data_IF_591624226784
#
_entry.id   IF_591624226784
#
_cell.length_a   1.000
_cell.length_b   1.000
_cell.length_c   1.000
_cell.angle_alpha   90.00
_cell.angle_beta   90.00
_cell.angle_gamma   90.00
#
_symmetry.space_group_name_H-M   'P 1'
#
loop_
_entity.id
_entity.type
_entity.pdbx_description
1 polymer ?
#
# COMPACT_ATOMS: atom_id res chain seq x y z
N UNK A 1 9.77 0.98 -8.17
CA UNK A 1 9.29 1.56 -8.76
C UNK A 1 7.91 0.91 -9.74
N UNK A 2 6.91 1.61 -10.18
CA UNK A 2 5.85 0.89 -10.07
C UNK A 2 5.73 1.24 -12.13
N UNK A 3 6.17 2.07 -12.80
CA UNK A 3 6.37 2.47 -13.85
C UNK A 3 5.82 1.49 -14.68
N UNK A 4 6.51 0.49 -15.06
CA UNK A 4 6.40 -0.82 -16.35
C UNK A 4 5.14 -1.73 -15.77
N UNK A 5 4.61 -1.47 -14.20
CA UNK A 5 3.18 -1.69 -14.62
C UNK A 5 2.04 -0.95 -14.82
N UNK A 6 2.36 0.13 -14.43
CA UNK A 6 1.35 1.50 -14.84
C UNK A 6 1.17 1.54 -16.31
N UNK A 7 2.23 1.45 -16.99
CA UNK A 7 2.33 1.09 -18.25
C UNK A 7 1.56 0.57 -19.12
N UNK A 8 1.25 -0.55 -18.50
CA UNK A 8 0.38 -1.83 -18.77
C UNK A 8 -1.14 -2.34 -18.06
N UNK A 9 -1.13 -1.50 -17.42
CA UNK A 9 -2.74 -1.33 -16.25
C UNK A 9 -3.47 -1.08 -17.53
N UNK A 10 -4.31 -1.78 -17.75
CA UNK A 10 -5.47 -2.16 -18.20
C UNK A 10 -6.85 -0.61 -17.42
N UNK A 11 -7.19 0.11 -18.33
CA UNK A 11 -7.85 1.60 -18.36
C UNK A 11 -7.31 2.39 -16.95
N UNK A 12 -5.80 2.78 -17.67
CA UNK A 12 -5.58 3.13 -16.90
C UNK A 12 -5.97 4.83 -16.01
N UNK A 13 -6.40 5.40 -17.29
CA UNK A 13 -7.00 6.64 -17.52
C UNK A 13 -8.72 6.72 -16.87
N UNK A 14 -9.06 5.29 -16.71
CA UNK A 14 -10.20 5.22 -15.86
C UNK A 14 -10.82 6.09 -14.95
N UNK A 15 -11.85 6.69 -14.44
CA UNK A 15 -11.87 7.85 -13.59
C UNK A 15 -12.80 6.89 -12.76
N UNK A 16 -12.41 6.29 -11.24
CA UNK A 16 -12.74 5.45 -10.16
C UNK A 16 -13.33 6.41 -9.21
N UNK A 17 -12.69 7.22 -8.92
CA UNK A 17 -13.49 8.25 -7.40
C UNK A 17 -13.40 9.74 -8.04
N UNK A 18 -14.80 10.15 -7.96
CA UNK A 18 -15.29 11.60 -8.06
C UNK A 18 -15.63 12.28 -6.89
N UNK A 19 -14.79 11.91 -5.76
CA UNK A 19 -14.62 12.62 -4.12
C UNK A 19 -13.59 13.66 -3.66
N UNK A 20 -14.01 14.30 -2.68
CA UNK A 20 -13.06 15.33 -2.44
C UNK A 20 -12.15 14.95 -1.54
N UNK A 21 -12.23 13.96 -0.52
CA UNK A 21 -11.68 13.28 -0.01
C UNK A 21 -11.78 11.53 0.37
N UNK A 22 -10.84 10.47 -0.14
CA UNK A 22 -11.44 9.14 0.43
C UNK A 22 -10.85 8.61 1.82
N UNK A 23 -10.72 7.83 2.29
CA UNK A 23 -9.83 6.94 3.44
C UNK A 23 -9.53 5.70 2.53
N UNK A 24 -8.27 5.90 2.49
CA UNK A 24 -7.45 3.98 1.94
C UNK A 24 -6.83 3.96 3.72
N UNK A 25 -7.34 2.52 3.28
CA UNK A 25 -6.91 1.47 4.32
C UNK A 25 -5.84 0.55 4.12
N UNK A 26 -4.53 0.87 4.47
CA UNK A 26 -3.57 -0.50 4.44
C UNK A 26 -3.15 -0.99 5.61
N UNK A 27 -3.52 -2.71 5.63
CA UNK A 27 -3.18 -3.71 6.66
C UNK A 27 -2.67 -4.65 6.59
N UNK A 28 -2.44 -4.83 5.39
CA UNK A 28 -1.00 -5.72 4.25
C UNK A 28 -0.10 -5.41 4.33
N UNK A 29 1.29 -5.62 4.35
CA UNK A 29 1.46 -6.75 5.38
C UNK A 29 1.88 -6.13 7.16
N UNK A 30 1.00 -5.42 7.63
CA UNK A 30 1.15 -4.61 8.81
C UNK A 30 0.66 -5.81 9.80
N UNK A 31 1.60 -5.10 11.04
CA UNK A 31 0.75 -5.60 12.34
C UNK A 31 -0.37 -4.50 12.71
N UNK A 32 -0.09 -3.06 12.60
CA UNK A 32 -0.80 -1.63 13.06
C UNK A 32 -1.63 -1.14 11.39
N UNK A 33 -2.44 -1.37 11.63
CA UNK A 33 -3.19 -1.00 10.33
C UNK A 33 -2.68 0.52 10.18
N UNK A 34 -2.43 1.10 8.68
CA UNK A 34 -2.51 2.39 8.89
C UNK A 34 -3.39 2.66 7.98
N UNK A 35 -4.10 4.21 8.31
CA UNK A 35 -5.18 4.38 7.58
C UNK A 35 -4.91 5.84 7.29
N UNK A 36 -4.92 6.86 5.92
CA UNK A 36 -4.85 7.67 5.31
C UNK A 36 -5.65 8.48 4.37
N UNK A 37 -5.70 9.69 4.72
CA UNK A 37 -6.86 10.68 3.72
C UNK A 37 -6.04 10.85 2.35
N UNK A 38 -6.88 10.44 1.51
CA UNK A 38 -6.55 10.69 0.17
C UNK A 38 -7.74 11.68 -0.08
N UNK A 39 -6.89 13.23 -0.53
CA UNK A 39 -7.62 14.45 -0.85
C UNK A 39 -7.27 14.83 -2.16
N UNK A 40 -8.38 14.66 -2.88
CA UNK A 40 -8.07 14.96 -4.37
C UNK A 40 -8.94 16.41 -4.52
N UNK A 41 -8.40 17.30 -5.66
CA UNK A 41 -8.84 18.66 -6.00
C UNK A 41 -10.00 18.02 -7.48
N UNK A 42 -9.65 16.65 -7.77
CA UNK A 42 -10.67 16.43 -9.08
C UNK A 42 -10.92 15.25 -9.26
N UNK A 43 -11.21 14.46 -10.53
CA UNK A 43 -11.33 12.73 -10.25
C UNK A 43 -10.12 12.09 -10.17
N UNK A 44 -9.78 11.30 -9.64
CA UNK A 44 -9.63 10.18 -9.35
C UNK A 44 -8.93 8.98 -10.54
N UNK A 45 -7.75 8.58 -11.29
CA UNK A 45 -8.24 7.32 -12.16
C UNK A 45 -7.54 6.73 -11.77
N UNK A 46 -7.50 5.13 -12.12
CA UNK A 46 -7.38 4.13 -11.29
C UNK A 46 -5.37 3.92 -11.69
N UNK A 47 -4.69 4.70 -12.45
CA UNK A 47 -3.51 4.84 -12.82
C UNK A 47 -2.93 6.00 -11.42
N UNK A 48 -3.50 6.96 -11.14
CA UNK A 48 -3.29 7.85 -10.27
C UNK A 48 -3.32 7.06 -8.92
N UNK A 49 -4.57 6.57 -8.95
CA UNK A 49 -4.57 5.59 -7.49
C UNK A 49 -3.52 4.85 -7.00
N UNK A 50 -3.38 4.05 -8.54
CA UNK A 50 -2.16 2.60 -7.91
C UNK A 50 -0.52 3.47 -7.86
N UNK A 51 -0.41 4.51 -8.40
CA UNK A 51 0.59 4.98 -8.44
C UNK A 51 0.57 5.48 -6.65
N UNK A 52 0.33 6.30 -6.31
CA UNK A 52 -0.24 6.88 -5.30
C UNK A 52 -0.10 5.62 -3.65
N UNK A 53 -1.23 4.58 -3.91
CA UNK A 53 -0.80 3.62 -3.18
C UNK A 53 0.67 3.03 -3.53
N UNK A 54 1.13 2.96 -3.86
CA UNK A 54 2.52 2.42 -4.32
C UNK A 54 3.96 3.47 -3.79
N UNK A 55 3.52 4.78 -4.12
CA UNK A 55 4.39 5.46 -3.33
C UNK A 55 3.93 5.63 -1.52
N UNK A 56 2.89 5.59 -1.24
CA UNK A 56 2.33 5.17 -0.01
C UNK A 56 2.92 4.00 0.77
N UNK A 57 2.86 3.14 0.15
CA UNK A 57 4.02 1.72 0.42
C UNK A 57 5.42 1.69 0.53
N UNK A 58 5.89 2.68 -0.43
CA UNK A 58 7.20 2.98 -0.31
C UNK A 58 7.88 3.63 1.08
N UNK A 59 6.90 4.70 1.43
CA UNK A 59 7.52 5.48 2.24
C UNK A 59 6.92 4.80 3.66
N UNK A 60 5.93 3.99 3.82
CA UNK A 60 5.72 3.11 4.76
C UNK A 60 6.62 2.15 5.77
N UNK A 61 7.39 1.60 4.17
CA UNK A 61 9.07 0.90 4.58
C UNK A 61 9.62 1.28 5.08
N UNK A 62 9.80 2.52 4.16
CA UNK A 62 11.20 3.85 4.94
C UNK A 62 11.05 3.98 6.02
N UNK A 63 9.99 4.12 6.44
CA UNK A 63 8.93 4.61 8.00
C UNK A 63 9.68 3.99 9.00
N UNK A 64 9.31 2.60 8.42
CA UNK A 64 9.44 1.03 9.32
C UNK A 64 11.11 0.99 9.62
N UNK A 65 11.65 1.13 8.55
CA UNK A 65 13.03 0.58 8.31
C UNK A 65 13.63 1.91 9.87
N UNK A 66 13.81 3.37 9.44
CA UNK A 66 13.57 4.56 10.15
C UNK A 66 13.35 4.35 11.79
N UNK A 67 12.57 3.83 11.95
CA UNK A 67 11.93 3.41 13.70
C UNK A 67 12.29 2.51 14.17
N UNK A 68 12.75 1.52 13.41
CA UNK A 68 12.17 0.12 13.68
C UNK A 68 13.91 0.30 14.62
N UNK A 69 13.52 -0.46 16.02
CA UNK A 69 14.93 -1.43 16.57
C UNK A 69 15.55 -2.67 16.34
N UNK A 70 14.22 -3.37 15.95
CA UNK A 70 14.49 -4.87 15.00
C UNK A 70 14.67 -4.66 13.92
N UNK A 71 15.89 -4.50 13.21
CA UNK A 71 16.42 -3.98 11.89
C UNK A 71 16.08 -5.05 10.80
N UNK A 72 15.67 -4.84 9.90
CA UNK A 72 15.01 -6.01 8.31
C UNK A 72 16.66 -6.82 8.67
N UNK A 73 16.54 -8.08 8.39
CA UNK A 73 17.34 -8.95 8.30
C UNK A 73 17.71 -9.01 6.80
N UNK A 74 18.81 -8.74 6.28
CA UNK A 74 19.42 -8.46 4.84
C UNK A 74 18.48 -10.24 4.43
N UNK A 75 18.32 -10.14 3.18
CA UNK A 75 17.77 -11.34 2.04
C UNK A 75 18.91 -12.61 2.47
N UNK A 76 20.18 -12.06 1.65
CA UNK A 76 21.19 -12.96 1.88
C UNK A 76 21.55 -13.75 3.20
N UNK A 77 21.17 -13.25 4.61
CA UNK A 77 20.79 -13.86 5.68
C UNK A 77 19.99 -14.36 6.01
N UNK A 78 19.24 -14.70 5.52
CA UNK A 78 17.47 -15.25 5.97
C UNK A 78 17.94 -16.78 5.29
N UNK A 79 18.04 -17.36 6.16
CA UNK A 79 17.77 -19.33 6.67
C UNK A 79 17.30 -20.07 7.29
N UNK A 80 16.68 -20.72 6.87
CA UNK A 80 15.95 -21.11 5.83
C UNK A 80 14.99 -20.77 5.43
N UNK A 81 14.08 -19.41 6.03
CA UNK A 81 13.02 -18.37 5.69
C UNK A 81 13.76 -17.49 4.28
N UNK A 82 12.75 -17.62 3.66
CA UNK A 82 12.62 -16.35 2.47
C UNK A 82 12.04 -15.05 2.85
N UNK A 83 10.67 -14.82 4.01
CA UNK A 83 10.33 -13.92 4.16
C UNK A 83 11.25 -13.39 4.66
N UNK A 84 10.70 -12.22 5.22
CA UNK A 84 11.65 -10.96 5.58
C UNK A 84 11.17 -11.57 7.53
N UNK A 85 11.73 -11.24 8.45
CA UNK A 85 11.34 -10.94 10.34
C UNK A 85 10.47 -9.76 10.16
N UNK A 86 9.75 -10.00 11.05
CA UNK A 86 9.02 -9.07 11.71
C UNK A 86 9.82 -8.17 12.07
N UNK A 87 9.68 -6.95 11.57
CA UNK A 87 10.27 -5.46 12.66
C UNK A 87 9.49 -5.06 13.83
N UNK A 88 10.15 -4.20 14.90
CA UNK A 88 8.53 -3.52 15.33
C UNK A 88 8.84 -1.84 15.35
N UNK A 89 8.85 -1.37 14.44
CA UNK A 89 9.20 0.09 14.42
C UNK A 89 7.73 0.38 14.16
N UNK A 90 6.64 2.16 13.62
CA UNK A 90 5.65 2.40 13.56
C UNK A 90 4.96 1.36 12.85
N UNK A 91 5.10 0.81 12.30
CA UNK A 91 3.72 0.01 11.66
C UNK A 91 3.96 -1.43 11.58
N UNK A 92 4.78 -2.02 11.93
CA UNK A 92 5.08 -3.46 12.44
C UNK A 92 5.51 -4.22 11.26
N UNK A 93 6.09 -4.27 10.33
CA UNK A 93 6.33 -5.22 9.04
C UNK A 93 6.31 -6.20 9.21
N UNK A 94 5.91 -7.68 8.55
CA UNK A 94 6.62 -9.10 8.27
C UNK A 94 5.90 -9.67 7.33
N UNK A 95 6.55 -10.70 7.44
CA UNK A 95 6.82 -11.92 6.36
C UNK A 95 6.95 -11.28 4.47
N UNK A 96 6.90 -10.21 4.45
CA UNK A 96 6.76 -10.08 2.67
C UNK A 96 8.08 -8.53 2.67
N UNK A 97 8.85 -8.62 1.60
CA UNK A 97 9.51 -7.52 1.31
C UNK A 97 8.59 -6.54 0.68
N UNK A 98 8.76 -5.19 0.42
CA UNK A 98 7.84 -4.58 -0.48
C UNK A 98 7.92 -5.15 -2.37
N UNK A 99 8.89 -5.78 -2.79
CA UNK A 99 8.98 -6.55 -3.52
C UNK A 99 8.01 -7.38 -4.15
N UNK A 100 7.47 -8.14 -3.30
CA UNK A 100 6.81 -9.41 -3.26
C UNK A 100 5.45 -9.02 -3.15
N UNK A 101 4.84 -7.46 -3.15
CA UNK A 101 3.70 -7.30 -2.66
C UNK A 101 3.29 -6.60 -4.06
N UNK A 102 1.62 -7.15 -4.48
CA UNK A 102 1.17 -7.26 -5.47
C UNK A 102 -0.17 -6.34 -5.44
N UNK A 103 -0.63 -5.56 -5.57
CA UNK A 103 -1.90 -4.54 -5.78
C UNK A 103 -2.92 -5.82 -6.98
N UNK A 104 -3.33 -6.45 -5.88
CA UNK A 104 -4.49 -7.29 -7.62
C UNK A 104 -5.83 -6.47 -7.40
N UNK A 105 -6.66 -5.91 -6.39
CA UNK A 105 -7.35 -5.03 -6.42
C UNK A 105 -7.92 -4.19 -5.42
N UNK A 106 -8.99 -3.06 -5.39
CA UNK A 106 -8.65 -2.14 -4.84
C UNK A 106 -10.81 -2.14 -4.30
N UNK A 107 -10.89 -2.56 -3.00
CA UNK A 107 -12.58 -2.63 -3.51
C UNK A 107 -13.32 -1.28 -2.52
N UNK A 108 -13.88 -0.61 -3.07
CA UNK A 108 -14.92 0.39 -2.50
C UNK A 108 -15.54 0.32 -2.10
N UNK A 109 -15.94 1.22 -0.65
CA UNK A 109 -16.67 1.05 0.25
C UNK A 109 -17.38 2.09 0.50
N UNK A 110 -18.68 2.28 0.07
CA UNK A 110 -19.36 3.79 0.52
C UNK A 110 -20.45 3.45 1.66
N UNK A 111 -20.23 4.49 2.72
CA UNK A 111 -20.74 4.14 3.99
C UNK A 111 -22.17 5.35 3.49
N UNK A 112 -23.00 5.31 4.43
CA UNK A 112 -24.25 6.09 4.95
C UNK A 112 -24.16 7.35 4.76
N UNK A 113 -23.04 7.78 5.38
CA UNK A 113 -22.56 9.40 5.60
C UNK A 113 -22.29 9.80 4.21
N UNK A 114 -22.01 9.21 3.62
CA UNK A 114 -21.36 9.89 2.43
C UNK A 114 -19.68 9.70 2.67
N UNK A 115 -19.48 8.77 3.56
CA UNK A 115 -17.51 8.64 3.33
C UNK A 115 -17.47 7.56 2.49
N UNK A 116 -16.39 7.51 1.68
CA UNK A 116 -15.96 6.71 0.83
C UNK A 116 -14.27 6.09 1.44
N UNK A 117 -14.26 4.57 1.82
CA UNK A 117 -13.25 3.94 2.42
C UNK A 117 -12.75 2.71 1.17
N UNK A 118 -11.73 2.80 1.19
CA UNK A 118 -10.54 2.16 0.06
C UNK A 118 -10.17 0.99 0.45
N UNK A 119 -10.29 -0.24 0.78
CA UNK A 119 -9.63 -1.39 0.90
C UNK A 119 -8.54 -2.16 -0.28
N UNK A 120 -7.54 -2.00 0.24
CA UNK A 120 -6.47 -2.64 -0.88
C UNK A 120 -6.68 -4.43 -0.97
N UNK A 121 -6.71 -4.95 -2.13
CA UNK A 121 -6.25 -6.25 -2.07
C UNK A 121 -4.73 -6.19 -2.17
N UNK A 122 -4.13 -7.12 -1.44
CA UNK A 122 -2.78 -7.38 -1.42
C UNK A 122 -2.29 -8.71 -1.44
N UNK A 123 -1.38 -9.31 -2.40
CA UNK A 123 -0.98 -10.50 -2.83
C UNK A 123 0.57 -11.02 -2.46
N UNK A 124 1.17 -11.79 -2.19
CA UNK A 124 2.30 -11.77 -1.86
C UNK A 124 2.95 -13.30 -2.19
#
# INVERSE_FOLDING_TARGET
>A
DPSPDLARLPDADQVLISAPEVSVVIDYPLKNEFVFKLRSTGDLTKGELAQLISDQYQQIYEEEEKSATIKTIPQTQRKPLYNRNETNGKYGIWGHDLSDLVLSGIRIHQQSNGEIILSLEIES
#
